data_IF_945411456198
#
_entry.id   IF_945411456198
#
_cell.length_a   1.000
_cell.length_b   1.000
_cell.length_c   1.000
_cell.angle_alpha   90.00
_cell.angle_beta   90.00
_cell.angle_gamma   90.00
#
_symmetry.space_group_name_H-M   'P 1'
#
loop_
_entity.id
_entity.type
_entity.pdbx_description
1 polymer ?
#
# COMPACT_ATOMS: atom_id res chain seq x y z
N UNK A 1 35.50 -13.08 48.60
CA UNK A 1 33.99 -13.35 49.24
C UNK A 1 33.35 -12.46 47.86
N UNK A 2 31.79 -13.26 47.64
CA UNK A 2 31.26 -12.53 46.93
C UNK A 2 30.91 -12.51 45.36
N UNK A 3 30.49 -12.93 44.37
CA UNK A 3 30.62 -12.80 42.95
C UNK A 3 29.20 -12.78 42.15
N UNK A 4 29.50 -12.64 40.97
CA UNK A 4 28.12 -12.03 40.16
C UNK A 4 28.17 -10.89 39.77
N UNK A 5 27.88 -10.60 38.62
CA UNK A 5 27.33 -11.15 37.65
C UNK A 5 27.74 -10.00 36.17
N UNK A 6 28.50 -11.19 35.54
CA UNK A 6 27.87 -11.67 34.18
C UNK A 6 27.20 -10.89 33.56
N UNK A 7 27.16 -10.56 32.03
CA UNK A 7 26.04 -10.84 30.99
C UNK A 7 25.37 -9.23 30.56
N UNK A 8 26.25 -8.51 29.43
CA UNK A 8 25.34 -7.55 28.47
C UNK A 8 24.13 -8.65 28.19
N UNK A 9 23.22 -7.77 28.16
CA UNK A 9 21.95 -8.33 27.36
C UNK A 9 21.99 -7.44 26.52
N UNK A 10 22.10 -8.02 24.89
CA UNK A 10 21.75 -7.37 24.02
C UNK A 10 20.20 -7.11 23.93
N UNK A 11 19.66 -6.00 23.85
CA UNK A 11 18.36 -5.75 23.53
C UNK A 11 17.61 -6.53 22.53
N UNK A 12 17.79 -7.85 22.23
CA UNK A 12 16.61 -8.90 21.83
C UNK A 12 15.61 -9.02 22.48
N UNK A 13 14.74 -8.61 20.92
CA UNK A 13 13.44 -8.61 21.59
C UNK A 13 12.85 -10.37 21.86
N UNK A 14 12.87 -10.12 23.37
CA UNK A 14 11.83 -11.33 24.25
C UNK A 14 9.92 -10.48 24.41
N UNK A 15 9.58 -11.10 23.62
CA UNK A 15 8.18 -10.79 23.52
C UNK A 15 7.13 -11.82 22.08
N UNK A 16 7.54 -13.10 22.42
CA UNK A 16 6.27 -14.25 21.87
C UNK A 16 5.06 -13.46 22.55
N UNK A 17 4.30 -12.08 21.97
CA UNK A 17 3.25 -11.46 21.95
C UNK A 17 2.54 -12.27 20.30
N UNK A 18 2.25 -13.31 21.01
CA UNK A 18 1.09 -13.53 19.52
C UNK A 18 0.35 -12.90 19.59
N UNK A 19 -0.10 -11.66 19.16
CA UNK A 19 -1.13 -10.92 18.85
C UNK A 19 -1.99 -12.02 17.86
N UNK A 20 -3.19 -12.21 18.73
CA UNK A 20 -4.14 -12.91 18.22
C UNK A 20 -4.38 -12.12 16.61
N UNK A 21 -3.81 -12.83 15.28
CA UNK A 21 -4.33 -12.22 14.01
C UNK A 21 -6.04 -12.13 14.29
N UNK A 22 -6.80 -11.16 14.34
CA UNK A 22 -8.19 -11.05 14.17
C UNK A 22 -8.25 -11.44 12.99
N UNK A 23 -8.62 -12.90 12.65
CA UNK A 23 -9.07 -13.64 11.43
C UNK A 23 -10.31 -12.66 10.84
N UNK A 24 -10.03 -12.23 9.82
CA UNK A 24 -11.15 -12.16 8.68
C UNK A 24 -11.78 -10.99 8.82
N UNK A 25 -11.55 -9.79 8.44
CA UNK A 25 -12.49 -8.75 7.53
C UNK A 25 -12.13 -9.60 5.77
N UNK A 26 -13.38 -9.74 5.42
CA UNK A 26 -13.61 -10.50 3.90
C UNK A 26 -12.63 -9.81 3.44
N UNK A 27 -11.51 -9.71 2.65
CA UNK A 27 -10.63 -8.90 1.96
C UNK A 27 -11.07 -9.72 0.38
N UNK A 28 -12.45 -8.91 0.02
CA UNK A 28 -12.57 -8.29 -1.05
C UNK A 28 -11.40 -7.66 -1.52
N UNK A 29 -10.79 -8.18 -2.59
CA UNK A 29 -8.94 -7.27 -2.97
C UNK A 29 -9.86 -5.44 -3.15
N UNK A 30 -9.20 -4.74 -2.79
CA UNK A 30 -10.01 -3.52 -3.23
C UNK A 30 -10.31 -3.04 -4.54
N UNK A 31 -9.69 -4.07 -5.23
CA UNK A 31 -10.25 -3.86 -6.86
C UNK A 31 -11.32 -4.69 -7.08
N UNK A 32 -12.13 -5.38 -6.10
CA UNK A 32 -13.01 -6.10 -6.20
C UNK A 32 -14.58 -5.26 -5.67
N UNK A 33 -14.51 -4.06 -5.40
CA UNK A 33 -15.67 -3.39 -4.80
C UNK A 33 -16.18 -2.20 -6.16
N UNK A 34 -14.86 -2.20 -7.23
CA UNK A 34 -14.82 -1.31 -8.27
C UNK A 34 -15.58 -2.43 -9.59
N UNK A 35 -15.28 -3.53 -9.51
CA UNK A 35 -15.35 -4.59 -10.72
C UNK A 35 -16.59 -4.45 -11.19
N UNK A 36 -17.81 -4.56 -10.14
CA UNK A 36 -19.34 -4.81 -10.38
C UNK A 36 -20.22 -3.36 -9.98
N UNK A 37 -19.43 -2.08 -10.01
CA UNK A 37 -20.44 -0.66 -10.03
C UNK A 37 -19.79 0.40 -11.22
N UNK A 38 -18.69 0.05 -11.46
CA UNK A 38 -18.24 0.70 -12.72
C UNK A 38 -18.08 0.48 -14.14
N UNK A 39 -18.04 1.37 -15.14
CA UNK A 39 -18.17 0.55 -16.57
C UNK A 39 -16.69 1.34 -17.07
N UNK A 40 -16.15 0.83 -18.03
CA UNK A 40 -14.48 0.68 -17.89
C UNK A 40 -14.04 2.17 -18.16
N UNK A 41 -14.91 3.26 -18.82
CA UNK A 41 -14.29 4.69 -18.53
C UNK A 41 -14.02 5.25 -17.46
N UNK A 42 -15.36 4.61 -16.54
CA UNK A 42 -15.79 5.32 -15.23
C UNK A 42 -14.68 5.04 -14.18
N UNK A 43 -14.29 3.51 -14.38
CA UNK A 43 -13.08 2.62 -13.94
C UNK A 43 -11.71 3.96 -14.31
N UNK A 44 -11.56 3.78 -15.51
CA UNK A 44 -10.67 4.88 -15.92
C UNK A 44 -10.34 6.01 -15.20
N UNK A 45 -11.57 6.93 -15.10
CA UNK A 45 -11.77 8.20 -14.24
C UNK A 45 -11.25 7.78 -13.10
N UNK A 46 -11.87 7.37 -12.04
CA UNK A 46 -11.53 6.85 -10.56
C UNK A 46 -9.82 6.46 -10.50
N UNK A 47 -9.53 5.75 -11.02
CA UNK A 47 -7.68 5.07 -11.41
C UNK A 47 -7.39 6.68 -11.54
N UNK A 48 -7.78 7.49 -12.70
CA UNK A 48 -7.00 8.73 -12.81
C UNK A 48 -6.67 9.65 -11.37
N UNK A 49 -8.03 9.65 -10.85
CA UNK A 49 -8.13 10.14 -9.60
C UNK A 49 -7.58 10.23 -8.54
N UNK A 50 -6.85 8.82 -8.08
CA UNK A 50 -6.02 8.37 -7.46
C UNK A 50 -5.15 9.04 -6.76
N UNK A 51 -4.10 9.21 -7.84
CA UNK A 51 -3.02 10.30 -7.72
C UNK A 51 -3.25 11.36 -6.32
N UNK A 52 -4.54 12.02 -6.78
CA UNK A 52 -5.03 13.42 -5.96
C UNK A 52 -5.13 12.79 -4.83
N UNK A 53 -6.06 12.02 -4.86
CA UNK A 53 -6.37 11.41 -3.39
C UNK A 53 -5.59 11.19 -2.49
N UNK A 54 -4.90 10.56 -3.31
CA UNK A 54 -3.19 10.18 -2.40
C UNK A 54 -2.48 11.39 -1.88
N UNK A 55 -2.54 12.34 -2.84
CA UNK A 55 -1.78 13.83 -2.50
C UNK A 55 -2.35 14.42 -1.29
N UNK A 56 -3.65 14.12 -1.27
CA UNK A 56 -4.49 14.94 -0.21
C UNK A 56 -4.65 14.22 0.93
N UNK A 57 -4.52 12.88 1.48
CA UNK A 57 -4.88 11.90 2.06
C UNK A 57 -3.93 11.81 2.58
N UNK A 58 -2.48 10.94 1.94
CA UNK A 58 -1.10 10.41 2.38
C UNK A 58 -0.07 11.70 2.65
N UNK A 59 0.63 11.61 3.79
CA UNK A 59 1.77 12.25 4.00
C UNK A 59 2.80 11.63 3.55
N UNK A 60 3.02 10.36 3.66
CA UNK A 60 3.71 9.29 2.67
C UNK A 60 4.32 9.97 1.43
N UNK A 61 3.25 9.68 0.43
CA UNK A 61 3.02 10.15 -0.87
C UNK A 61 3.24 11.59 -0.77
N UNK A 62 3.08 12.59 -0.18
CA UNK A 62 3.80 14.00 -0.22
C UNK A 62 4.71 14.28 -0.02
N UNK A 63 5.53 13.04 1.26
CA UNK A 63 7.02 13.35 1.54
C UNK A 63 7.38 12.81 0.51
N UNK A 64 7.31 11.88 -0.34
CA UNK A 64 8.28 11.21 -1.89
C UNK A 64 7.93 11.85 -2.35
N UNK A 65 6.77 12.43 -3.09
CA UNK A 65 6.84 13.36 -3.95
C UNK A 65 7.63 14.79 -4.12
N UNK A 66 7.37 15.35 -2.63
CA UNK A 66 8.10 16.54 -2.61
C UNK A 66 9.70 16.15 -2.17
N UNK A 67 10.29 14.81 -2.32
CA UNK A 67 12.07 14.86 -2.23
C UNK A 67 11.87 13.74 -3.21
N UNK A 68 11.12 13.87 -4.38
CA UNK A 68 11.50 13.37 -5.94
C UNK A 68 11.44 11.98 -6.06
N UNK A 69 11.32 10.85 -5.15
CA UNK A 69 11.50 9.61 -4.66
C UNK A 69 9.83 8.98 -5.87
N UNK A 70 9.13 9.89 -6.09
CA UNK A 70 7.94 9.36 -6.88
C UNK A 70 7.28 10.89 -7.63
N UNK A 71 7.24 10.13 -8.63
CA UNK A 71 6.77 11.68 -9.81
C UNK A 71 5.41 11.38 -10.22
N UNK A 72 4.20 12.15 -10.74
CA UNK A 72 3.22 11.77 -11.06
C UNK A 72 3.62 11.43 -12.89
N UNK A 73 3.16 10.87 -13.49
CA UNK A 73 3.32 10.68 -14.77
C UNK A 73 2.47 11.20 -15.84
N UNK A 74 1.00 11.63 -15.44
CA UNK A 74 -0.11 12.04 -15.72
C UNK A 74 -0.23 11.32 -17.14
N UNK A 75 0.36 10.54 -17.49
CA UNK A 75 -0.15 8.95 -18.37
C UNK A 75 -1.12 8.99 -18.37
N UNK A 76 -2.56 8.58 -19.68
CA UNK A 76 -3.69 7.80 -19.41
C UNK A 76 -3.40 6.25 -18.97
N UNK A 77 -4.61 5.94 -18.09
CA UNK A 77 -4.45 4.67 -17.66
C UNK A 77 -5.34 3.69 -18.77
N UNK A 78 -4.02 3.25 -18.96
CA UNK A 78 -4.39 1.95 -20.57
C UNK A 78 -4.44 0.83 -19.64
N UNK A 79 -5.56 -0.29 -19.99
CA UNK A 79 -5.78 -1.84 -19.16
C UNK A 79 -5.17 -2.62 -20.17
N UNK A 80 -4.88 -3.82 -19.48
CA UNK A 80 -3.78 -4.59 -20.10
C UNK A 80 -4.78 -5.03 -21.46
N UNK A 81 -5.72 -5.49 -20.94
CA UNK A 81 -6.62 -5.91 -22.56
C UNK A 81 -6.71 -5.19 -23.84
N UNK A 82 -6.16 -4.14 -23.67
CA UNK A 82 -6.32 -3.07 -24.43
C UNK A 82 -4.97 -3.22 -25.38
N UNK A 83 -3.74 -3.68 -24.81
CA UNK A 83 -2.58 -3.84 -25.68
C UNK A 83 -2.49 -4.89 -26.19
N UNK A 84 -3.46 -6.30 -26.06
CA UNK A 84 -3.44 -7.28 -26.48
C UNK A 84 -4.22 -7.36 -27.84
N UNK A 85 -5.17 -6.26 -28.08
CA UNK A 85 -6.18 -5.96 -29.07
C UNK A 85 -4.90 -5.47 -30.46
N UNK A 86 -3.78 -5.37 -30.50
CA UNK A 86 -2.91 -4.91 -31.07
C UNK A 86 -2.24 -5.67 -31.76
N UNK A 87 -1.85 -6.86 -31.34
CA UNK A 87 -1.14 -7.92 -31.83
C UNK A 87 -1.42 -8.81 -32.88
#
# INVERSE_FOLDING_TARGET
MGPHSLLAAPGYWTGDGVRKKKKTRREKAPCNRWKSTFSREEFRAEMAAQVERLRRDSAAFRMAERHGLVAVTGSPVVFWFERETVG
#
